data_IF_479360431691
#
_entry.id   IF_479360431691
#
_cell.length_a   1.000
_cell.length_b   1.000
_cell.length_c   1.000
_cell.angle_alpha   90.00
_cell.angle_beta   90.00
_cell.angle_gamma   90.00
#
_symmetry.space_group_name_H-M   'P 1'
#
loop_
_entity.id
_entity.type
_entity.pdbx_description
1 polymer ?
#
# COMPACT_ATOMS: atom_id res chain seq x y z
N UNK A 1 25.94 -82.96 -71.20
CA UNK A 1 25.71 -81.69 -71.25
C UNK A 1 24.88 -80.90 -70.99
N UNK A 2 23.43 -80.90 -71.19
CA UNK A 2 22.36 -80.33 -71.58
C UNK A 2 21.60 -80.37 -70.59
N UNK A 3 21.41 -81.26 -69.83
CA UNK A 3 20.32 -81.35 -68.14
C UNK A 3 20.86 -80.47 -66.83
N UNK A 4 21.73 -79.92 -66.87
CA UNK A 4 23.02 -79.38 -65.51
C UNK A 4 22.60 -77.94 -65.92
N UNK A 5 22.40 -77.43 -67.19
CA UNK A 5 22.44 -75.89 -67.48
C UNK A 5 20.80 -75.58 -67.30
N UNK A 6 19.80 -76.45 -67.75
CA UNK A 6 18.63 -75.80 -67.47
C UNK A 6 18.31 -75.55 -65.98
N UNK A 7 18.68 -76.45 -65.20
CA UNK A 7 18.02 -76.78 -63.50
C UNK A 7 18.80 -75.61 -62.86
N UNK A 8 20.02 -75.37 -63.24
CA UNK A 8 20.64 -73.95 -62.71
C UNK A 8 20.40 -72.45 -62.68
N UNK A 9 19.69 -72.43 -64.24
CA UNK A 9 19.04 -70.94 -64.73
C UNK A 9 17.55 -71.33 -63.89
N UNK A 10 16.61 -72.09 -63.90
CA UNK A 10 15.85 -71.86 -63.12
C UNK A 10 15.55 -71.89 -61.72
N UNK A 11 16.96 -71.76 -60.93
CA UNK A 11 17.38 -71.57 -59.37
C UNK A 11 17.36 -69.50 -59.56
N UNK A 12 18.34 -69.54 -59.89
CA UNK A 12 18.82 -67.94 -60.07
C UNK A 12 17.58 -67.25 -60.34
N UNK A 13 16.87 -67.84 -61.33
CA UNK A 13 15.30 -66.89 -61.74
C UNK A 13 14.17 -66.64 -60.47
N UNK A 14 14.28 -67.96 -59.84
CA UNK A 14 13.63 -68.31 -58.72
C UNK A 14 14.22 -67.13 -57.20
N UNK A 15 15.79 -67.42 -56.72
CA UNK A 15 15.66 -66.49 -56.11
C UNK A 15 16.24 -65.12 -56.42
N UNK A 16 15.95 -64.65 -57.54
CA UNK A 16 16.05 -62.83 -57.50
C UNK A 16 14.62 -62.38 -57.65
N UNK A 17 13.37 -63.34 -57.87
CA UNK A 17 12.16 -63.40 -57.62
C UNK A 17 12.04 -62.49 -55.95
N UNK A 18 11.96 -63.88 -55.45
CA UNK A 18 11.80 -64.03 -53.97
C UNK A 18 12.55 -63.15 -53.16
N UNK A 19 14.63 -62.11 -53.26
CA UNK A 19 14.54 -61.37 -52.91
C UNK A 19 14.02 -60.03 -53.60
N UNK A 20 13.32 -59.68 -54.42
CA UNK A 20 12.52 -58.53 -54.89
C UNK A 20 11.43 -58.79 -53.75
N UNK A 21 10.70 -59.48 -53.73
CA UNK A 21 9.56 -59.65 -53.12
C UNK A 21 9.58 -59.29 -51.38
N UNK A 22 10.58 -60.29 -50.79
CA UNK A 22 11.15 -59.77 -49.64
C UNK A 22 11.66 -58.34 -49.35
N UNK A 23 12.54 -57.61 -50.39
CA UNK A 23 12.74 -56.25 -49.59
C UNK A 23 11.79 -55.40 -50.30
N UNK A 24 11.07 -55.60 -51.01
CA UNK A 24 9.60 -54.38 -50.44
C UNK A 24 8.41 -54.86 -49.69
N UNK A 25 8.48 -56.24 -49.06
CA UNK A 25 7.93 -55.92 -48.04
C UNK A 25 8.32 -55.62 -46.87
N UNK A 26 9.46 -55.80 -46.30
CA UNK A 26 10.66 -55.53 -45.49
C UNK A 26 10.88 -53.78 -45.83
N UNK A 27 11.04 -53.60 -47.28
CA UNK A 27 11.25 -51.85 -47.47
C UNK A 27 9.58 -51.18 -46.74
N UNK A 28 7.82 -51.68 -47.11
CA UNK A 28 6.82 -51.40 -46.52
C UNK A 28 6.84 -51.62 -45.26
N UNK A 29 7.52 -52.49 -44.40
CA UNK A 29 7.18 -52.78 -42.85
C UNK A 29 8.12 -51.65 -42.25
N UNK A 30 9.35 -51.51 -42.79
CA UNK A 30 10.20 -50.27 -41.94
C UNK A 30 9.46 -48.82 -42.35
N UNK A 31 9.28 -48.88 -43.94
CA UNK A 31 8.58 -46.99 -43.77
C UNK A 31 7.58 -47.20 -42.74
N UNK A 32 6.53 -48.21 -42.30
CA UNK A 32 5.18 -48.19 -41.85
C UNK A 32 5.07 -48.00 -40.47
N UNK A 33 7.01 -48.94 -39.74
CA UNK A 33 7.48 -48.63 -38.21
C UNK A 33 7.62 -47.45 -38.03
N UNK A 34 8.57 -47.06 -39.07
CA UNK A 34 9.04 -45.24 -38.87
C UNK A 34 7.90 -44.02 -39.02
N UNK A 35 7.07 -44.21 -39.72
CA UNK A 35 5.85 -43.68 -39.51
C UNK A 35 5.06 -43.56 -38.40
N UNK A 36 5.02 -44.64 -38.07
CA UNK A 36 4.17 -45.02 -36.38
C UNK A 36 5.07 -44.29 -35.21
N UNK A 37 6.50 -45.20 -35.42
CA UNK A 37 7.40 -44.20 -34.28
C UNK A 37 8.02 -42.07 -34.61
N UNK A 38 7.54 -41.80 -35.97
CA UNK A 38 7.36 -40.42 -35.68
C UNK A 38 6.09 -39.82 -35.30
N UNK A 39 4.87 -40.74 -35.73
CA UNK A 39 4.03 -39.79 -35.20
C UNK A 39 3.35 -40.45 -33.87
N UNK A 40 4.67 -40.98 -32.90
CA UNK A 40 4.69 -41.52 -31.65
C UNK A 40 5.38 -40.21 -31.05
N UNK A 41 6.10 -39.63 -31.77
CA UNK A 41 6.96 -38.40 -31.36
C UNK A 41 6.68 -37.56 -31.83
N UNK A 42 5.20 -37.15 -31.98
CA UNK A 42 4.32 -35.56 -32.47
C UNK A 42 3.65 -35.33 -31.42
N UNK A 43 3.49 -36.16 -30.83
CA UNK A 43 2.58 -36.07 -29.06
C UNK A 43 3.16 -35.20 -28.79
N UNK A 44 4.62 -35.43 -28.19
CA UNK A 44 6.08 -34.59 -27.64
C UNK A 44 6.38 -33.03 -27.61
N UNK A 45 5.43 -33.08 -29.23
CA UNK A 45 6.72 -31.40 -29.37
C UNK A 45 5.16 -30.88 -29.27
N UNK A 46 4.16 -31.24 -29.44
CA UNK A 46 2.74 -30.49 -29.37
C UNK A 46 2.98 -30.09 -27.98
N UNK A 47 3.02 -31.17 -27.05
CA UNK A 47 3.26 -30.80 -25.37
C UNK A 47 4.62 -29.75 -24.56
N UNK A 48 5.46 -30.09 -25.63
CA UNK A 48 6.76 -29.43 -25.40
C UNK A 48 6.31 -27.79 -25.65
N UNK A 49 5.63 -27.37 -27.25
CA UNK A 49 5.34 -26.35 -27.35
C UNK A 49 4.10 -25.65 -26.21
N UNK A 50 3.08 -26.83 -26.24
CA UNK A 50 2.15 -26.03 -25.27
C UNK A 50 3.45 -25.68 -23.77
N UNK A 51 3.89 -26.39 -23.10
CA UNK A 51 4.67 -25.87 -21.75
C UNK A 51 5.97 -25.06 -22.36
N UNK A 52 6.08 -25.08 -23.27
CA UNK A 52 7.19 -23.28 -23.80
C UNK A 52 6.27 -22.33 -23.60
N UNK A 53 4.69 -22.28 -24.35
CA UNK A 53 4.03 -21.31 -24.54
C UNK A 53 3.88 -20.81 -22.88
N UNK A 54 3.40 -21.99 -22.14
CA UNK A 54 3.17 -21.74 -20.65
C UNK A 54 4.29 -20.99 -19.95
N UNK A 55 5.15 -21.23 -20.32
CA UNK A 55 6.55 -20.79 -19.37
C UNK A 55 7.08 -19.25 -19.95
N UNK A 56 6.77 -18.95 -21.51
CA UNK A 56 6.69 -17.46 -21.75
C UNK A 56 5.86 -16.53 -21.28
N UNK A 57 4.34 -17.44 -20.58
CA UNK A 57 3.46 -16.41 -19.92
C UNK A 57 3.55 -16.22 -18.87
N UNK A 58 4.34 -17.59 -18.30
CA UNK A 58 4.68 -16.96 -16.92
C UNK A 58 6.00 -16.43 -16.48
N UNK A 59 6.91 -16.39 -17.65
CA UNK A 59 8.11 -15.63 -17.49
C UNK A 59 7.37 -13.67 -17.46
N UNK A 60 6.43 -13.62 -18.03
CA UNK A 60 5.70 -12.25 -18.32
C UNK A 60 4.92 -11.77 -17.26
N UNK A 61 4.19 -12.72 -16.66
CA UNK A 61 3.10 -12.24 -15.48
C UNK A 61 4.87 -12.35 -14.34
N UNK A 62 5.52 -12.88 -14.20
CA UNK A 62 6.68 -12.70 -13.09
C UNK A 62 7.12 -11.06 -13.55
N UNK A 63 7.26 -10.97 -14.79
CA UNK A 63 7.80 -9.30 -15.21
C UNK A 63 6.93 -8.03 -14.75
N UNK A 64 5.59 -8.74 -14.83
CA UNK A 64 4.27 -7.83 -14.34
C UNK A 64 4.34 -7.54 -13.14
N UNK A 65 4.66 -8.36 -12.54
CA UNK A 65 4.50 -8.03 -10.85
C UNK A 65 5.77 -7.67 -10.07
N UNK A 66 6.84 -7.62 -11.14
CA UNK A 66 8.06 -6.85 -10.50
C UNK A 66 7.93 -5.26 -10.87
N UNK A 67 7.39 -4.85 -12.26
CA UNK A 67 6.40 -3.73 -12.66
C UNK A 67 5.94 -3.26 -11.47
N UNK A 68 4.86 -4.03 -11.14
CA UNK A 68 4.27 -3.42 -9.89
C UNK A 68 4.79 -3.27 -9.09
N UNK A 69 5.68 -4.09 -8.18
CA UNK A 69 6.83 -3.63 -7.11
C UNK A 69 7.50 -2.13 -7.01
N UNK A 70 7.83 -2.15 -8.18
CA UNK A 70 8.86 -0.94 -8.80
C UNK A 70 8.45 -0.09 -8.73
N UNK A 71 7.21 0.07 -9.34
CA UNK A 71 6.09 1.44 -9.57
C UNK A 71 5.41 1.86 -8.10
N UNK A 72 5.28 0.46 -7.18
CA UNK A 72 4.76 0.92 -5.81
C UNK A 72 5.53 1.57 -5.07
N UNK A 73 6.67 0.73 -4.96
CA UNK A 73 8.32 1.64 -4.60
C UNK A 73 8.59 2.74 -4.93
N UNK A 74 8.43 2.93 -6.32
CA UNK A 74 9.04 4.27 -6.37
C UNK A 74 7.88 5.33 -5.97
N UNK A 75 6.60 5.11 -6.77
CA UNK A 75 5.76 5.98 -6.18
C UNK A 75 5.54 6.43 -5.02
N UNK A 76 5.45 5.62 -3.64
CA UNK A 76 5.69 5.68 -2.14
C UNK A 76 7.23 6.26 -1.92
N UNK A 77 8.03 6.33 -2.71
CA UNK A 77 9.72 6.92 -2.41
C UNK A 77 9.20 8.54 -2.68
N UNK A 78 8.18 8.87 -4.22
CA UNK A 78 8.00 10.20 -4.32
C UNK A 78 7.22 10.29 -3.22
N UNK A 79 6.24 10.00 -3.03
CA UNK A 79 5.12 10.58 -2.08
C UNK A 79 6.40 10.74 -0.53
N UNK A 80 6.98 10.11 0.10
CA UNK A 80 7.84 10.21 0.87
C UNK A 80 8.93 11.25 0.51
N UNK A 81 8.97 11.38 -0.51
CA UNK A 81 10.36 12.34 -1.45
C UNK A 81 9.97 13.74 -1.17
N UNK A 82 8.20 13.95 -1.24
CA UNK A 82 7.81 15.26 -0.87
C UNK A 82 8.62 16.39 0.13
N UNK A 83 9.34 15.57 0.44
CA UNK A 83 10.31 16.04 1.65
C UNK A 83 9.86 16.66 2.97
N UNK A 84 10.40 16.14 4.06
CA UNK A 84 10.16 16.76 5.23
C UNK A 84 9.22 17.95 5.51
N UNK A 85 8.20 18.05 5.17
CA UNK A 85 6.77 19.30 6.14
C UNK A 85 7.64 20.26 6.64
N UNK A 86 7.76 21.45 6.40
CA UNK A 86 8.80 22.21 6.60
C UNK A 86 7.33 23.63 7.31
N UNK A 87 8.13 24.50 8.47
CA UNK A 87 7.29 24.64 8.89
C UNK A 87 6.35 26.47 8.43
N UNK A 88 7.22 26.91 7.54
CA UNK A 88 6.52 27.54 6.65
C UNK A 88 5.79 26.72 5.34
N UNK A 89 6.07 25.94 5.09
CA UNK A 89 5.08 25.45 3.92
C UNK A 89 3.58 25.55 4.30
N UNK A 90 2.71 25.65 2.88
CA UNK A 90 1.60 25.48 3.40
C UNK A 90 0.69 23.97 3.40
N UNK A 91 -0.44 24.46 4.40
CA UNK A 91 -0.76 22.44 4.63
C UNK A 91 -1.31 21.73 3.65
N UNK A 92 -1.70 22.90 2.32
CA UNK A 92 -1.80 21.76 0.96
C UNK A 92 -0.90 21.27 0.75
N UNK A 93 0.21 20.92 1.15
CA UNK A 93 1.53 19.91 0.89
C UNK A 93 1.28 18.85 1.26
N UNK A 94 0.32 18.85 2.81
CA UNK A 94 -0.43 17.42 3.19
C UNK A 94 -1.14 17.13 2.66
N UNK A 95 -2.16 17.77 1.91
CA UNK A 95 -3.12 17.51 0.70
C UNK A 95 -2.70 17.21 0.12
N UNK A 96 -1.80 17.23 -0.81
CA UNK A 96 -0.78 16.40 -1.91
C UNK A 96 -0.21 15.81 -1.66
N UNK A 97 0.56 15.32 -0.45
CA UNK A 97 0.88 14.15 0.14
C UNK A 97 -0.03 12.81 -0.25
N UNK A 98 -1.14 13.25 0.60
CA UNK A 98 -1.89 12.50 0.26
C UNK A 98 -3.08 11.85 -0.52
N UNK A 99 -2.60 12.71 -1.78
CA UNK A 99 -3.30 12.77 -3.37
C UNK A 99 -2.05 11.71 -4.01
N UNK A 100 -1.09 12.01 -3.74
CA UNK A 100 0.06 10.96 -4.50
C UNK A 100 0.18 9.64 -3.72
N UNK A 101 -0.55 9.99 -2.40
CA UNK A 101 -0.21 8.26 -2.06
C UNK A 101 -1.96 7.66 -2.45
N UNK A 102 -2.64 8.34 -2.81
CA UNK A 102 -4.09 7.47 -3.48
C UNK A 102 -4.03 7.58 -4.77
N UNK A 103 -2.95 8.01 -5.64
CA UNK A 103 -2.38 8.20 -6.79
C UNK A 103 -1.96 6.36 -6.86
N UNK A 104 -0.75 6.70 -5.98
CA UNK A 104 0.35 5.29 -5.97
C UNK A 104 -0.89 4.29 -5.62
N UNK A 105 -1.52 4.35 -4.88
CA UNK A 105 -2.62 2.86 -4.64
C UNK A 105 -3.67 2.78 -5.79
N UNK A 106 -3.97 3.45 -6.38
CA UNK A 106 -4.76 3.49 -7.46
C UNK A 106 -3.85 2.96 -8.95
N UNK A 107 -3.48 3.49 -8.97
CA UNK A 107 -2.25 3.11 -10.61
C UNK A 107 -1.81 1.52 -10.03
N UNK A 108 -1.45 1.17 -8.85
CA UNK A 108 -1.20 -0.15 -8.19
C UNK A 108 -2.33 -0.92 -8.47
N UNK A 109 -3.18 -0.56 -8.24
CA UNK A 109 -4.74 -1.18 -8.38
C UNK A 109 -4.99 -1.84 -9.67
N UNK A 110 -4.39 -0.71 -10.43
CA UNK A 110 -5.18 -0.73 -12.34
C UNK A 110 -3.60 -1.83 -12.71
N UNK A 111 -2.73 -1.93 -12.04
CA UNK A 111 -1.74 -3.04 -13.11
C UNK A 111 -1.86 -4.24 -11.91
N UNK A 112 -2.77 -4.37 -10.85
CA UNK A 112 -2.93 -5.53 -10.62
C UNK A 112 -4.73 -6.00 -11.42
N UNK A 113 -4.97 -5.41 -11.80
CA UNK A 113 -6.32 -5.69 -12.79
C UNK A 113 -5.62 -6.13 -14.38
N UNK A 114 -4.76 -5.65 -14.59
CA UNK A 114 -3.88 -6.12 -15.79
C UNK A 114 -3.05 -7.34 -15.47
N UNK A 115 -2.39 -7.58 -14.98
CA UNK A 115 -1.83 -8.74 -13.85
C UNK A 115 -3.10 -10.49 -14.15
N UNK A 116 -4.20 -9.55 -13.15
CA UNK A 116 -5.34 -10.81 -13.56
C UNK A 116 -5.44 -10.95 -14.66
N UNK A 117 -5.95 -10.33 -16.06
CA UNK A 117 -6.06 -10.13 -17.32
C UNK A 117 -5.04 -10.98 -17.82
N UNK A 118 -3.74 -11.16 -17.48
CA UNK A 118 -2.58 -11.79 -18.14
C UNK A 118 -2.78 -13.05 -17.39
N UNK A 119 -2.70 -13.90 -16.01
CA UNK A 119 -3.17 -15.05 -15.68
C UNK A 119 -4.42 -15.36 -16.46
N UNK A 120 -5.91 -14.98 -16.49
CA UNK A 120 -6.62 -15.53 -16.73
C UNK A 120 -6.14 -15.73 -18.21
N UNK A 121 -5.63 -15.36 -19.08
CA UNK A 121 -5.46 -15.48 -20.52
C UNK A 121 -4.27 -16.34 -20.28
N UNK A 122 -3.52 -16.80 -19.45
CA UNK A 122 -2.49 -17.83 -19.79
C UNK A 122 -2.81 -19.28 -19.72
N UNK A 123 -2.27 -19.78 -21.31
CA UNK A 123 -2.70 -21.38 -21.61
C UNK A 123 -1.84 -22.28 -20.73
N UNK A 124 -2.98 -23.72 -20.87
CA UNK A 124 -2.69 -24.21 -20.03
C UNK A 124 -2.07 -24.05 -18.37
N UNK A 125 -2.65 -23.08 -17.73
CA UNK A 125 -2.66 -22.77 -16.37
C UNK A 125 -3.63 -23.65 -15.06
N UNK A 126 -3.78 -24.00 -13.94
CA UNK A 126 -4.16 -23.46 -13.29
C UNK A 126 -4.06 -22.33 -12.45
N UNK A 127 -5.12 -21.47 -12.58
CA UNK A 127 -5.06 -20.14 -12.28
C UNK A 127 -6.30 -20.00 -10.91
N UNK A 128 -6.73 -21.03 -10.02
CA UNK A 128 -8.03 -21.05 -9.24
C UNK A 128 -7.23 -20.23 -7.44
N UNK A 129 -8.36 -19.40 -7.68
CA UNK A 129 -8.29 -18.37 -6.48
C UNK A 129 -7.09 -17.08 -6.47
N UNK A 130 -5.99 -17.23 -8.03
CA UNK A 130 -5.67 -16.17 -8.00
C UNK A 130 -6.66 -14.99 -8.36
N UNK A 131 -7.28 -15.18 -9.02
CA UNK A 131 -8.06 -13.40 -9.38
C UNK A 131 -8.71 -12.96 -7.84
N UNK A 132 -9.86 -14.28 -7.51
CA UNK A 132 -10.16 -13.90 -6.13
C UNK A 132 -8.66 -12.95 -4.86
N UNK A 133 -7.51 -13.51 -4.57
CA UNK A 133 -6.70 -12.85 -4.28
C UNK A 133 -6.39 -11.44 -4.40
N UNK A 134 -6.55 -11.03 -6.22
CA UNK A 134 -5.93 -9.90 -6.78
C UNK A 134 -7.65 -8.97 -6.55
N UNK A 135 -8.47 -9.14 -6.50
CA UNK A 135 -9.65 -9.08 -6.13
C UNK A 135 -10.00 -8.64 -4.84
N UNK A 136 -9.16 -9.47 -3.70
CA UNK A 136 -9.13 -8.97 -2.50
C UNK A 136 -8.37 -7.93 -2.03
N UNK A 137 -7.34 -8.19 -2.32
CA UNK A 137 -6.53 -7.12 -2.29
C UNK A 137 -6.87 -5.69 -3.11
N UNK A 138 -7.75 -5.65 -4.50
CA UNK A 138 -8.04 -4.76 -4.71
C UNK A 138 -9.03 -3.53 -4.14
N UNK A 139 -10.12 -4.65 -3.11
CA UNK A 139 -11.05 -4.01 -2.21
C UNK A 139 -10.39 -3.22 -1.00
N UNK A 140 -9.27 -3.89 -0.32
CA UNK A 140 -8.58 -3.09 0.20
C UNK A 140 -7.99 -1.40 -0.39
N UNK A 141 -7.33 -1.91 -1.37
CA UNK A 141 -6.45 -0.64 -2.05
C UNK A 141 -7.84 0.30 -1.91
N UNK A 142 -9.35 -0.19 -2.30
CA UNK A 142 -10.25 0.98 -3.00
C UNK A 142 -10.82 1.73 -1.51
N UNK A 143 -10.47 1.00 -0.29
CA UNK A 143 -11.03 1.27 1.19
C UNK A 143 -9.47 2.47 1.48
N UNK A 144 -8.13 2.34 1.26
CA UNK A 144 -7.33 3.31 1.73
C UNK A 144 -7.45 4.26 0.66
N UNK A 145 -7.76 4.08 -0.94
CA UNK A 145 -7.73 5.09 -1.81
C UNK A 145 -9.07 6.47 -1.05
N UNK A 146 -10.49 6.02 -0.29
CA UNK A 146 -11.40 6.77 -0.14
C UNK A 146 -10.68 7.39 1.12
N UNK A 147 -9.83 6.49 2.02
CA UNK A 147 -9.60 7.09 3.20
C UNK A 147 -8.58 8.29 3.42
N UNK A 148 -7.72 7.84 2.29
CA UNK A 148 -6.52 9.12 1.96
C UNK A 148 -7.22 10.66 1.43
N UNK A 149 -8.43 9.75 0.15
CA UNK A 149 -8.87 11.06 -0.10
C UNK A 149 -9.52 11.86 0.62
N UNK A 150 -10.91 11.87 1.92
CA UNK A 150 -10.84 12.20 3.18
C UNK A 150 -9.85 13.00 3.41
N UNK A 151 -8.78 12.58 3.82
CA UNK A 151 -7.32 13.11 4.77
C UNK A 151 -7.16 14.35 3.92
N UNK A 152 -6.86 14.19 2.30
CA UNK A 152 -6.74 15.20 1.19
C UNK A 152 -7.82 16.21 1.17
N UNK A 153 -8.88 15.85 1.33
CA UNK A 153 -9.98 17.06 1.44
C UNK A 153 -9.84 18.05 2.57
N UNK A 154 -9.51 17.84 3.60
CA UNK A 154 -9.17 18.76 5.10
C UNK A 154 -7.98 18.93 5.05
N UNK A 155 -6.99 18.93 4.15
CA UNK A 155 -5.59 19.51 4.56
C UNK A 155 -5.34 20.72 3.55
N UNK A 156 -6.25 20.58 2.51
CA UNK A 156 -5.58 21.25 1.41
C UNK A 156 -6.17 23.11 1.78
N UNK A 157 -5.17 23.49 2.43
CA UNK A 157 -4.91 25.21 2.74
C UNK A 157 -4.21 26.09 2.02
N UNK A 158 -3.99 27.22 1.97
CA UNK A 158 -3.09 27.90 1.75
C UNK A 158 -2.19 29.10 2.57
N UNK A 159 -2.66 28.46 4.12
CA UNK A 159 -2.64 28.83 5.38
C UNK A 159 -1.28 27.88 5.86
N UNK A 160 -0.01 28.33 6.28
CA UNK A 160 1.25 27.92 7.05
C UNK A 160 0.88 26.57 7.90
N UNK A 161 1.64 25.88 7.86
CA UNK A 161 1.51 24.24 8.56
C UNK A 161 2.02 25.05 10.05
N UNK A 162 3.04 25.68 10.31
CA UNK A 162 3.11 26.87 11.63
C UNK A 162 2.44 28.30 11.34
N UNK A 163 1.40 28.27 11.43
CA UNK A 163 0.69 29.76 11.45
C UNK A 163 0.37 29.71 13.14
N UNK A 164 1.47 30.90 13.46
CA UNK A 164 1.11 31.56 14.92
C UNK A 164 0.66 32.92 15.20
N UNK A 165 -0.42 33.36 16.18
CA UNK A 165 -0.51 34.45 16.17
C UNK A 165 0.67 34.81 17.70
N UNK A 166 1.01 36.08 17.42
CA UNK A 166 1.73 37.00 18.40
C UNK A 166 1.28 38.21 19.16
N UNK A 167 0.01 38.51 18.58
CA UNK A 167 -0.39 39.61 18.50
C UNK A 167 -2.25 39.43 19.13
N UNK A 168 -3.27 38.65 18.57
CA UNK A 168 -4.17 37.87 19.37
C UNK A 168 -4.20 37.04 19.47
N UNK A 169 -5.34 36.49 19.85
CA UNK A 169 -5.83 35.01 20.66
C UNK A 169 -5.41 34.35 19.12
N UNK A 170 -5.00 33.26 19.15
CA UNK A 170 -5.06 32.10 18.50
C UNK A 170 -6.71 31.77 18.20
N UNK A 171 -6.40 30.58 17.05
CA UNK A 171 -7.70 30.22 16.48
C UNK A 171 -7.71 28.55 16.47
N UNK A 172 -8.81 27.37 16.92
CA UNK A 172 -9.01 26.19 17.01
C UNK A 172 -8.87 26.10 15.62
N UNK A 173 -9.10 24.75 15.25
CA UNK A 173 -9.09 24.17 13.87
C UNK A 173 -10.71 24.06 13.97
N UNK A 174 -11.13 23.44 12.77
CA UNK A 174 -12.68 23.59 12.32
C UNK A 174 -12.68 22.13 13.36
N UNK A 175 -13.98 21.82 14.12
CA UNK A 175 -14.51 20.65 14.26
C UNK A 175 -14.71 19.68 13.38
N UNK A 176 -15.59 20.13 12.55
CA UNK A 176 -15.98 19.34 11.57
C UNK A 176 -14.59 18.96 10.88
N UNK A 177 -13.41 19.45 10.21
CA UNK A 177 -12.52 18.88 9.45
C UNK A 177 -11.49 18.17 10.21
N UNK A 178 -11.29 18.49 11.66
CA UNK A 178 -11.14 17.82 12.26
C UNK A 178 -10.83 16.16 12.70
N UNK A 179 -12.69 15.53 12.96
CA UNK A 179 -13.29 15.18 12.66
C UNK A 179 -13.64 13.99 11.37
N UNK A 180 -13.54 14.58 10.36
CA UNK A 180 -13.19 14.10 9.00
C UNK A 180 -11.85 13.74 8.82
N UNK A 181 -10.37 14.09 9.54
CA UNK A 181 -9.18 13.90 9.13
C UNK A 181 -9.37 12.55 10.54
N UNK A 182 -10.01 12.68 11.72
CA UNK A 182 -9.62 11.10 12.48
C UNK A 182 -10.33 10.26 12.22
N UNK A 183 -11.68 9.86 11.43
CA UNK A 183 -12.14 9.07 10.58
C UNK A 183 -11.37 8.94 9.50
N UNK A 184 -11.05 9.65 8.65
CA UNK A 184 -9.98 8.74 7.43
C UNK A 184 -8.79 8.03 8.25
N UNK A 185 -8.42 8.23 9.57
CA UNK A 185 -7.24 7.72 10.21
C UNK A 185 -7.78 6.64 10.65
N UNK A 186 -8.94 6.37 11.62
CA UNK A 186 -9.63 5.52 11.73
C UNK A 186 -9.78 4.04 11.07
N UNK A 187 -10.41 4.84 9.64
CA UNK A 187 -10.52 3.55 8.43
C UNK A 187 -9.44 3.39 8.44
N UNK A 188 -8.09 3.59 7.72
CA UNK A 188 -7.08 3.15 7.46
C UNK A 188 -6.40 2.30 8.27
N UNK A 189 -6.77 2.39 9.65
CA UNK A 189 -5.73 1.55 10.53
C UNK A 189 -6.57 0.34 10.76
N UNK A 190 -8.21 0.07 10.52
CA UNK A 190 -9.16 -0.82 10.77
C UNK A 190 -8.95 -1.49 9.48
N UNK A 191 -8.62 -0.69 8.41
CA UNK A 191 -8.22 -1.71 6.97
C UNK A 191 -7.04 -2.39 7.14
N UNK A 192 -6.01 -1.84 7.78
CA UNK A 192 -4.98 -2.24 8.02
C UNK A 192 -4.99 -3.63 8.81
N UNK A 193 -5.57 -3.55 10.15
CA UNK A 193 -5.56 -4.59 10.61
C UNK A 193 -6.71 -5.27 10.80
N UNK A 194 -7.95 -4.78 10.23
CA UNK A 194 -8.70 -6.08 10.22
C UNK A 194 -8.84 -6.87 8.79
N UNK A 195 -8.45 -6.04 8.06
CA UNK A 195 -8.35 -7.08 7.03
C UNK A 195 -6.98 -7.43 6.25
N UNK A 196 -5.81 -6.71 6.80
CA UNK A 196 -4.01 -7.17 6.16
C UNK A 196 -3.26 -7.65 7.31
N UNK A 197 -3.88 -7.74 8.75
CA UNK A 197 -3.24 -8.35 9.38
C UNK A 197 -2.26 -7.78 10.36
N UNK A 198 -2.05 -6.00 9.72
CA UNK A 198 -0.89 -5.13 10.26
C UNK A 198 -0.96 -4.68 11.91
N UNK A 199 0.06 -5.27 12.41
CA UNK A 199 0.33 -4.77 13.70
C UNK A 199 0.76 -3.20 13.69
N UNK A 200 -0.43 -2.51 14.81
CA UNK A 200 0.03 -1.30 15.10
C UNK A 200 0.67 -1.09 16.38
N UNK A 201 1.97 -0.38 16.32
CA UNK A 201 2.28 -0.67 17.57
C UNK A 201 2.01 0.45 18.40
N UNK A 202 1.47 0.14 19.82
CA UNK A 202 1.32 0.88 20.68
C UNK A 202 1.77 2.17 20.98
N UNK A 203 3.26 2.57 21.01
CA UNK A 203 3.89 3.60 21.13
C UNK A 203 3.74 3.74 22.99
N UNK A 204 4.74 5.15 23.39
CA UNK A 204 4.43 4.99 24.79
C UNK A 204 3.71 6.90 24.80
N UNK A 205 2.49 6.65 25.64
CA UNK A 205 1.73 7.98 25.73
C UNK A 205 2.81 8.88 26.21
N UNK A 206 3.51 9.11 27.26
CA UNK A 206 4.14 9.52 27.71
C UNK A 206 3.58 10.24 28.79
N UNK A 207 4.33 11.33 29.47
CA UNK A 207 4.05 11.57 30.81
C UNK A 207 2.94 13.05 30.70
N UNK A 208 1.66 13.02 31.60
CA UNK A 208 0.92 14.12 31.45
C UNK A 208 1.44 15.25 31.55
N UNK A 209 1.15 16.84 30.76
CA UNK A 209 1.34 17.77 30.27
C UNK A 209 0.78 18.74 31.60
N UNK A 210 1.48 19.39 31.97
CA UNK A 210 1.30 20.23 33.42
C UNK A 210 -0.10 21.81 33.00
N UNK A 211 -0.82 22.00 33.45
CA UNK A 211 -2.26 22.96 33.50
C UNK A 211 -1.29 24.26 33.87
N UNK A 212 -0.14 24.32 34.74
CA UNK A 212 0.18 25.29 35.97
C UNK A 212 0.41 27.05 35.44
N UNK A 213 0.16 27.04 34.60
CA UNK A 213 0.48 28.45 33.85
C UNK A 213 0.34 28.83 32.14
N UNK A 214 -0.10 29.85 32.00
CA UNK A 214 0.01 30.43 30.56
C UNK A 214 1.38 30.09 29.44
N UNK A 215 2.78 29.93 31.07
CA UNK A 215 3.80 29.51 29.91
C UNK A 215 4.23 27.90 29.89
N UNK A 216 3.21 27.17 29.92
CA UNK A 216 3.47 25.77 29.86
C UNK A 216 3.15 25.41 28.34
N UNK A 217 3.84 24.32 27.55
CA UNK A 217 3.48 24.10 26.41
C UNK A 217 2.47 23.99 25.87
N UNK A 218 1.07 23.65 26.60
CA UNK A 218 -0.14 23.86 25.92
C UNK A 218 -1.30 24.99 25.42
N UNK A 219 -0.18 26.29 26.12
CA UNK A 219 -0.52 27.31 26.22
C UNK A 219 -0.31 28.00 24.51
N UNK A 220 0.86 27.52 24.04
CA UNK A 220 1.50 27.45 22.73
C UNK A 220 0.49 26.77 21.61
N UNK A 221 -0.21 25.67 21.86
CA UNK A 221 -1.33 25.51 21.55
C UNK A 221 -2.65 26.05 21.39
N UNK A 222 -3.46 26.49 22.53
CA UNK A 222 -4.26 26.78 23.05
C UNK A 222 -4.59 28.27 23.06
N UNK A 223 -3.44 28.83 23.72
CA UNK A 223 -3.37 30.30 24.37
C UNK A 223 -3.70 30.47 25.63
N UNK A 224 -4.04 31.45 26.02
CA UNK A 224 -4.12 31.72 27.29
C UNK A 224 -5.39 32.49 28.07
N UNK A 225 -6.67 32.38 28.52
CA UNK A 225 -7.49 33.29 28.93
C UNK A 225 -7.98 34.63 27.43
N UNK A 226 -8.20 33.83 26.57
CA UNK A 226 -8.18 34.71 24.86
C UNK A 226 -7.30 35.61 24.50
N UNK A 227 -6.02 35.42 25.17
CA UNK A 227 -4.73 36.04 24.69
C UNK A 227 -3.83 34.96 24.04
N UNK A 228 -2.67 35.75 24.33
CA UNK A 228 -1.53 35.00 23.22
C UNK A 228 -0.89 33.94 24.65
N UNK A 229 -0.06 32.86 24.45
CA UNK A 229 1.11 32.49 25.08
C UNK A 229 2.09 33.20 25.77
N UNK A 230 2.02 33.06 27.88
CA UNK A 230 3.46 33.81 27.53
C UNK A 230 4.44 33.14 27.52
N UNK A 231 5.75 33.84 28.06
CA UNK A 231 6.84 33.34 27.83
C UNK A 231 7.46 32.40 27.99
N UNK A 232 8.78 31.58 27.21
CA UNK A 232 8.53 29.69 27.21
C UNK A 232 7.78 28.65 26.62
N UNK A 233 6.52 29.29 26.60
CA UNK A 233 5.45 28.28 26.16
C UNK A 233 5.89 27.55 24.62
N UNK A 234 6.39 28.12 23.91
CA UNK A 234 6.94 27.83 22.29
C UNK A 234 8.01 26.58 22.68
N UNK A 235 8.90 26.86 23.37
CA UNK A 235 10.28 26.15 23.64
C UNK A 235 9.61 24.85 24.05
N UNK A 236 9.00 25.06 25.63
CA UNK A 236 8.02 24.25 25.95
C UNK A 236 7.22 22.57 25.28
N UNK A 237 7.01 23.33 24.60
CA UNK A 237 5.78 22.72 23.23
C UNK A 237 6.75 21.62 22.14
N UNK A 238 7.91 22.89 21.66
CA UNK A 238 8.70 22.09 20.84
C UNK A 238 9.80 20.53 21.99
N UNK A 239 9.83 20.81 22.62
CA UNK A 239 10.67 19.73 24.26
C UNK A 239 9.60 18.48 23.98
N UNK A 240 8.27 18.81 24.23
CA UNK A 240 6.97 17.88 24.44
C UNK A 240 6.91 17.11 23.18
N UNK A 241 6.87 18.13 22.06
CA UNK A 241 6.69 17.18 20.62
C UNK A 241 7.59 16.44 20.02
N UNK A 242 9.19 16.69 20.52
CA UNK A 242 10.25 16.25 20.32
C UNK A 242 10.13 14.77 21.06
N UNK A 243 9.74 14.80 21.84
CA UNK A 243 9.81 13.48 22.72
C UNK A 243 8.84 12.63 22.25
N UNK A 244 7.57 13.00 21.98
CA UNK A 244 6.37 12.47 21.70
C UNK A 244 6.25 11.09 20.88
N UNK A 245 6.24 10.01 20.97
CA UNK A 245 5.97 8.91 20.47
C UNK A 245 5.32 8.69 19.29
N UNK A 246 5.47 8.48 17.65
CA UNK A 246 4.59 8.94 16.87
C UNK A 246 3.61 7.82 16.23
N UNK A 247 3.69 6.36 17.30
CA UNK A 247 2.92 5.39 17.42
C UNK A 247 2.14 5.81 17.84
N UNK A 248 1.93 6.29 19.68
CA UNK A 248 1.41 6.83 20.52
C UNK A 248 0.38 8.22 19.80
N UNK A 249 1.06 8.62 19.04
CA UNK A 249 0.34 9.90 18.69
C UNK A 249 -0.75 9.28 17.77
N UNK A 250 -0.22 8.33 16.67
CA UNK A 250 -1.45 8.14 15.80
C UNK A 250 -2.36 7.21 16.71
N UNK A 251 -2.34 6.68 17.48
CA UNK A 251 -3.43 5.69 18.86
C UNK A 251 -4.56 6.86 18.93
N UNK A 252 -3.64 7.85 19.55
CA UNK A 252 -4.67 9.11 20.70
C UNK A 252 -5.74 9.51 19.17
N UNK A 253 -4.92 9.79 18.43
CA UNK A 253 -5.51 10.95 16.99
C UNK A 253 -7.11 9.20 16.57
N UNK A 254 -6.33 8.15 16.45
CA UNK A 254 -7.66 6.87 16.29
C UNK A 254 -8.73 6.78 17.59
N UNK A 255 -8.41 7.34 18.71
CA UNK A 255 -9.26 7.31 19.84
C UNK A 255 -9.91 8.73 20.33
N UNK A 256 -9.66 9.22 19.35
CA UNK A 256 -10.16 10.64 19.65
C UNK A 256 -11.85 11.10 19.44
N UNK A 257 -12.23 11.51 19.87
CA UNK A 257 -14.21 11.48 19.60
C UNK A 257 -14.48 12.93 20.14
N UNK A 258 -13.95 13.73 21.00
CA UNK A 258 -13.94 15.04 21.53
C UNK A 258 -13.72 16.57 20.62
N UNK A 259 -14.15 16.71 19.79
CA UNK A 259 -14.33 18.06 19.14
C UNK A 259 -15.43 18.99 19.16
N UNK A 260 -14.57 20.66 19.54
CA UNK A 260 -15.53 21.42 19.65
C UNK A 260 -15.79 21.76 20.90
N UNK A 261 -15.36 20.45 22.12
CA UNK A 261 -16.09 20.46 23.20
C UNK A 261 -15.18 21.96 23.80
N UNK A 262 -15.58 21.97 25.23
CA UNK A 262 -14.80 23.54 26.02
C UNK A 262 -13.63 22.41 26.79
N UNK A 263 -12.25 23.69 26.61
CA UNK A 263 -11.50 22.90 27.53
C UNK A 263 -11.41 23.12 28.82
N UNK A 264 -11.02 21.75 29.43
CA UNK A 264 -11.93 21.75 31.35
C UNK A 264 -10.20 22.32 31.33
N UNK A 265 -10.06 22.89 32.84
CA UNK A 265 -9.26 23.87 33.22
C UNK A 265 -8.23 23.08 34.12
N UNK A 266 -8.02 21.82 33.52
CA UNK A 266 -7.22 20.42 34.38
C UNK A 266 -6.07 19.78 33.35
N UNK A 267 -5.83 19.04 33.27
CA UNK A 267 -4.51 18.20 32.46
C UNK A 267 -5.63 16.83 31.76
N UNK A 268 -6.69 16.98 31.59
CA UNK A 268 -6.97 15.86 31.40
C UNK A 268 -8.21 15.83 29.64
N UNK A 269 -7.89 16.70 29.28
CA UNK A 269 -8.18 17.61 27.79
C UNK A 269 -7.25 16.95 26.89
N UNK A 270 -8.25 16.20 25.85
CA UNK A 270 -7.79 15.15 24.70
C UNK A 270 -7.59 15.66 23.28
N UNK A 271 -6.96 14.66 22.57
CA UNK A 271 -6.67 15.59 21.24
C UNK A 271 -7.75 16.38 20.34
N UNK A 272 -9.06 15.81 19.98
CA UNK A 272 -9.68 16.51 19.40
C UNK A 272 -9.85 17.79 19.81
N UNK A 273 -10.36 18.05 21.25
CA UNK A 273 -10.54 19.06 21.99
C UNK A 273 -9.51 20.06 22.08
N UNK A 274 -8.34 19.92 22.86
CA UNK A 274 -6.85 20.46 22.46
C UNK A 274 -6.50 20.80 20.63
N UNK A 275 -6.98 20.24 19.92
CA UNK A 275 -6.99 20.71 18.28
C UNK A 275 -7.95 21.76 17.75
N UNK A 276 -9.17 21.71 18.50
CA UNK A 276 -10.44 22.47 18.38
C UNK A 276 -10.84 23.70 18.66
N UNK A 277 -10.45 23.71 19.79
CA UNK A 277 -10.40 24.73 21.14
C UNK A 277 -9.68 25.72 21.36
N UNK A 278 -10.18 27.16 21.95
CA UNK A 278 -8.97 28.13 22.50
C UNK A 278 -9.35 28.44 23.99
N UNK A 279 -8.34 28.97 24.70
CA UNK A 279 -8.26 28.83 26.30
C UNK A 279 -8.96 30.18 26.38
N UNK A 280 -10.45 30.19 27.26
CA UNK A 280 -11.43 31.16 27.60
C UNK A 280 -11.73 31.27 29.13
N UNK A 281 -10.82 32.12 29.37
CA UNK A 281 -11.68 31.57 31.43
C UNK A 281 -10.23 30.99 32.34
N UNK A 282 -9.12 30.97 31.34
CA UNK A 282 -8.52 30.07 32.37
C UNK A 282 -6.73 30.50 31.60
N UNK A 283 -6.19 30.67 32.08
CA UNK A 283 -4.41 30.50 32.19
C UNK A 283 -3.88 28.93 32.06
N UNK A 284 -4.54 27.73 32.68
CA UNK A 284 -3.91 26.72 32.94
C UNK A 284 -4.58 25.22 32.52
N UNK A 285 -4.46 25.29 31.01
CA UNK A 285 -4.62 23.84 29.91
C UNK A 285 -3.69 23.29 30.21
N UNK A 286 -4.04 21.78 30.63
CA UNK A 286 -3.09 20.49 30.49
C UNK A 286 -3.59 19.78 29.50
N UNK A 287 -2.09 18.95 29.13
CA UNK A 287 -2.87 17.86 28.52
C UNK A 287 -3.23 16.04 29.32
N UNK A 288 -3.11 15.19 28.74
CA UNK A 288 -3.68 13.66 29.33
C UNK A 288 -2.06 13.22 29.22
N UNK A 289 -1.40 13.31 28.16
CA UNK A 289 -0.21 12.93 27.89
C UNK A 289 0.42 13.45 27.16
N UNK A 290 1.82 13.36 26.97
CA UNK A 290 2.85 14.07 25.91
C UNK A 290 2.16 13.68 24.63
N UNK A 291 1.75 12.47 24.30
CA UNK A 291 1.13 12.01 22.99
C UNK A 291 -0.19 12.80 22.71
N UNK A 292 -0.59 13.47 23.59
CA UNK A 292 -2.07 13.88 23.36
C UNK A 292 -2.37 15.10 22.79
N UNK A 293 -0.92 16.07 23.26
CA UNK A 293 -0.39 16.95 22.86
C UNK A 293 -0.25 17.49 21.70
N UNK A 294 0.78 16.35 21.83
CA UNK A 294 1.59 16.29 20.16
C UNK A 294 0.20 16.22 19.11
N UNK A 295 -0.32 14.80 18.84
CA UNK A 295 -1.00 14.59 18.02
C UNK A 295 -1.80 15.93 17.92
N UNK A 296 -2.51 16.83 18.95
CA UNK A 296 -3.67 17.90 18.83
C UNK A 296 -2.45 18.99 17.78
N UNK A 297 -1.29 19.15 17.87
CA UNK A 297 -0.69 19.90 17.76
C UNK A 297 -0.54 19.60 16.06
N UNK A 298 -0.48 18.08 15.90
CA UNK A 298 -0.30 17.77 14.43
C UNK A 298 -1.84 18.05 13.93
N UNK A 299 -2.88 17.82 14.33
CA UNK A 299 -4.65 18.08 13.41
C UNK A 299 -4.70 19.60 13.44
N UNK A 300 -4.34 19.99 14.37
CA UNK A 300 -4.09 21.48 14.31
C UNK A 300 -3.54 22.74 13.28
N UNK A 301 -2.10 21.86 12.91
CA UNK A 301 -1.39 22.12 12.00
C UNK A 301 -1.56 22.13 10.80
N UNK A 302 -2.14 20.42 10.37
CA UNK A 302 -3.05 19.71 9.26
C UNK A 302 -3.87 20.49 8.71
N UNK A 303 -5.27 20.32 9.29
CA UNK A 303 -6.51 21.06 9.53
C UNK A 303 -6.33 22.66 9.26
N UNK A 304 -7.55 22.87 8.35
CA UNK A 304 -7.78 24.53 8.01
C UNK A 304 -7.70 25.34 9.01
N UNK A 305 -7.31 26.72 8.62
CA UNK A 305 -7.52 27.83 9.53
C UNK A 305 -7.00 27.77 11.06
N UNK A 306 -6.86 26.80 11.88
CA UNK A 306 -6.15 26.54 13.25
C UNK A 306 -5.25 27.39 13.37
N UNK A 307 -4.77 27.99 14.71
CA UNK A 307 -3.84 28.86 14.89
C UNK A 307 -2.90 28.72 15.85
N UNK A 308 -1.48 28.68 16.17
CA UNK A 308 -1.19 28.63 17.57
C UNK A 308 -0.77 30.04 17.81
N UNK A 309 -0.21 29.79 19.27
CA UNK A 309 0.07 30.75 19.90
C UNK A 309 1.92 31.48 20.41
N UNK A 310 2.41 32.17 20.59
CA UNK A 310 3.31 32.59 20.98
C UNK A 310 3.64 33.93 21.31
N UNK A 311 4.35 34.21 22.56
CA UNK A 311 4.81 35.12 23.41
C UNK A 311 5.24 36.50 22.36
N UNK A 312 6.36 36.00 21.33
CA UNK A 312 7.08 37.22 20.57
C UNK A 312 7.43 36.19 19.10
N UNK A 313 8.15 37.17 18.12
CA UNK A 313 8.06 36.32 16.88
C UNK A 313 9.76 35.50 16.99
N UNK A 314 10.58 35.77 18.33
CA UNK A 314 11.08 34.22 18.00
C UNK A 314 10.98 33.12 18.80
N UNK A 315 9.91 33.40 19.48
CA UNK A 315 9.44 31.86 20.30
C UNK A 315 8.54 30.86 19.02
N UNK A 316 7.91 32.13 18.49
CA UNK A 316 7.36 31.52 17.28
C UNK A 316 8.22 30.32 16.37
N UNK A 317 9.45 30.91 16.22
CA UNK A 317 9.92 29.83 15.27
C UNK A 317 10.12 28.54 16.36
N UNK A 318 10.18 28.33 17.31
CA UNK A 318 9.64 27.56 18.19
C UNK A 318 8.42 26.09 17.66
N UNK A 319 7.43 27.24 17.88
CA UNK A 319 6.17 26.42 17.61
C UNK A 319 5.92 26.02 16.35
N UNK A 320 6.47 26.99 15.28
CA UNK A 320 6.90 26.74 14.11
C UNK A 320 7.37 24.95 13.70
N UNK A 321 8.65 25.14 14.45
CA UNK A 321 9.38 23.85 14.33
C UNK A 321 8.52 22.92 15.05
N UNK A 322 8.10 22.55 16.07
CA UNK A 322 6.70 21.78 16.68
C UNK A 322 5.78 21.38 15.82
N UNK A 323 5.22 22.61 15.12
CA UNK A 323 4.49 22.41 14.35
C UNK A 323 4.38 21.24 12.96
N UNK A 324 5.40 21.54 12.51
CA UNK A 324 6.01 20.33 11.67
C UNK A 324 6.54 19.45 11.56
N UNK A 325 6.99 18.81 13.10
CA UNK A 325 7.76 18.05 13.57
C UNK A 325 6.46 17.65 13.89
N UNK A 326 5.66 17.45 14.39
CA UNK A 326 4.65 17.05 14.54
C UNK A 326 3.60 16.27 13.32
N UNK A 327 3.26 16.99 12.76
CA UNK A 327 3.13 16.68 11.61
C UNK A 327 3.43 15.67 10.89
N UNK A 328 4.93 15.65 10.57
CA UNK A 328 5.75 14.51 10.02
C UNK A 328 5.96 13.15 11.14
N UNK A 329 5.68 13.31 12.00
CA UNK A 329 5.76 12.22 13.12
C UNK A 329 4.45 11.48 12.34
N UNK A 330 3.13 12.21 12.51
CA UNK A 330 2.03 11.57 12.44
C UNK A 330 1.75 10.84 10.54
N UNK A 331 2.48 11.86 9.53
CA UNK A 331 2.59 10.99 8.19
C UNK A 331 3.35 10.26 7.59
N UNK A 332 4.55 10.29 8.98
CA UNK A 332 5.56 8.50 8.38
C UNK A 332 5.12 7.44 9.23
N UNK A 333 4.28 7.68 9.83
CA UNK A 333 3.52 6.41 10.77
C UNK A 333 2.31 6.29 9.68
N UNK A 334 1.41 7.16 9.03
CA UNK A 334 0.09 6.54 8.35
C UNK A 334 0.99 6.02 7.23
N UNK A 335 1.89 6.53 6.15
CA UNK A 335 2.87 6.08 5.80
C UNK A 335 3.11 4.51 5.72
N UNK A 336 3.77 4.19 6.74
CA UNK A 336 4.37 3.19 7.06
C UNK A 336 3.25 1.93 7.16
N UNK A 337 2.12 2.68 7.82
CA UNK A 337 0.89 1.41 8.39
C UNK A 337 0.00 1.42 6.25
N UNK A 338 -0.03 2.43 5.72
CA UNK A 338 -0.31 1.91 4.21
C UNK A 338 0.57 1.08 3.49
N UNK A 339 1.66 1.53 3.69
CA UNK A 339 3.06 0.59 2.96
C UNK A 339 2.88 -0.81 3.31
N UNK A 340 2.67 -1.09 4.76
CA UNK A 340 2.99 -2.59 5.45
C UNK A 340 1.26 -3.03 4.81
N UNK A 341 0.64 -2.28 4.87
CA UNK A 341 -0.66 -3.08 4.20
C UNK A 341 -0.85 -3.57 2.65
N UNK A 342 -0.03 -2.52 2.04
CA UNK A 342 -0.07 -3.14 0.19
C UNK A 342 1.00 -3.94 0.48
N UNK A 343 2.21 -4.20 1.32
CA UNK A 343 2.96 -5.06 1.08
C UNK A 343 2.36 -6.59 1.03
N UNK A 344 1.80 -6.45 2.04
CA UNK A 344 1.18 -7.57 2.41
C UNK A 344 0.25 -8.36 1.59
N UNK A 345 -0.65 -7.34 1.23
CA UNK A 345 -1.21 -7.72 -0.11
C UNK A 345 -0.57 -8.08 -1.27
N UNK A 346 0.36 -7.73 -1.65
CA UNK A 346 1.09 -7.65 -3.03
C UNK A 346 1.90 -8.64 -2.86
N UNK A 347 2.53 -9.44 -1.27
CA UNK A 347 2.68 -10.64 -1.20
C UNK A 347 2.12 -11.85 -1.02
N UNK A 348 1.08 -11.77 -0.38
CA UNK A 348 -0.63 -12.70 -1.04
C UNK A 348 -0.36 -13.16 -2.33
N UNK A 349 -0.31 -12.03 -3.24
CA UNK A 349 -0.74 -12.44 -4.50
C UNK A 349 0.77 -12.91 -5.45
N UNK A 350 1.74 -12.72 -4.51
CA UNK A 350 2.84 -13.43 -5.55
C UNK A 350 3.03 -15.07 -5.04
N UNK A 351 2.50 -15.32 -3.77
CA UNK A 351 2.69 -16.51 -3.36
C UNK A 351 1.60 -17.22 -4.10
N UNK A 352 0.37 -16.46 -4.20
CA UNK A 352 -0.69 -17.34 -5.47
C UNK A 352 -0.28 -17.45 -6.62
N UNK A 353 0.54 -16.21 -7.14
CA UNK A 353 1.13 -16.60 -8.57
C UNK A 353 2.26 -17.84 -8.64
N UNK A 354 3.16 -17.76 -7.54
CA UNK A 354 4.42 -18.90 -7.56
C UNK A 354 3.67 -20.27 -7.62
N UNK A 355 2.57 -20.38 -7.27
CA UNK A 355 1.70 -21.51 -7.33
C UNK A 355 1.17 -21.78 -8.45
N UNK A 356 0.88 -21.44 -9.47
CA UNK A 356 0.28 -21.18 -11.08
C UNK A 356 0.93 -22.71 -11.38
N UNK A 357 0.59 -24.03 -11.32
CA UNK A 357 1.34 -25.18 -12.45
C UNK A 357 0.70 -25.12 -13.90
N UNK A 358 1.46 -25.96 -14.50
CA UNK A 358 0.62 -26.40 -15.71
C UNK A 358 -0.24 -27.38 -15.50
N UNK A 359 -1.20 -27.13 -16.22
CA UNK A 359 -2.53 -28.28 -16.32
C UNK A 359 -2.79 -28.30 -17.87
N UNK A 360 -2.94 -29.13 -17.94
CA UNK A 360 -3.58 -30.43 -19.25
C UNK A 360 -5.23 -30.45 -19.29
N UNK A 361 -5.74 -29.15 -19.86
CA UNK A 361 -7.73 -29.51 -20.33
C UNK A 361 -7.58 -31.02 -20.45
N UNK A 362 -7.47 -31.78 -20.30
CA UNK A 362 -8.15 -33.29 -21.30
C UNK A 362 -9.37 -33.16 -21.54
N UNK A 363 -9.07 -32.83 -22.96
CA UNK A 363 -10.48 -32.47 -24.02
C UNK A 363 -10.95 -34.20 -23.51
N UNK A 364 -11.93 -34.23 -23.11
CA UNK A 364 -12.40 -35.40 -23.29
C UNK A 364 -12.63 -35.75 -25.10
N UNK A 365 -12.13 -37.17 -25.47
CA UNK A 365 -11.76 -37.36 -26.48
C UNK A 365 -13.47 -38.02 -26.55
N UNK A 366 -14.37 -37.78 -26.63
CA UNK A 366 -15.73 -38.96 -27.06
C UNK A 366 -15.63 -39.98 -27.94
N UNK A 367 -14.81 -40.71 -27.38
CA UNK A 367 -15.25 -42.18 -28.45
C UNK A 367 -16.18 -42.56 -29.20
N UNK A 368 -16.72 -41.70 -30.13
CA UNK A 368 -17.77 -42.53 -30.22
C UNK A 368 -17.60 -43.78 -31.02
N UNK A 369 -18.59 -44.27 -30.08
CA UNK A 369 -18.39 -45.95 -30.59
C UNK A 369 -19.50 -46.33 -31.31
N UNK A 370 -18.54 -46.80 -32.64
CA UNK A 370 -19.82 -47.05 -34.02
C UNK A 370 -20.39 -48.42 -33.33
#
# INVERSE_FOLDING_TARGET
MLYVASLVKGRESRMRQNNTHKNIKLRSICATLFISLFLSCNSGIEELQKRNTFFDSFLKIGNSFQEILGFFGNTMGDALEFGSIKPDDNRDKVGKHFEKVGEGLKNTKTKLDELAIKISSTPNADTKGIEDSIKGANDVFDQLIKSVKKLAGVTKATDKIGEVNITNANKGAPPADVNIFIEGVQEIIDTATTKSGVEIGKGTDGDQVPHKSGADATAALVGKNSAKADANAGSLLAEVVSKADPWAMINKIKSATKTGAALNQDDNNEVGTLATSVATGGDNIGSKTTADLAAAVALKAMTKTGTFSANNANEALAVKAAAATAVNKVLGILDLIIRQTVVKHLEKIREAVKGIQYSETTGESSEGKN
#
